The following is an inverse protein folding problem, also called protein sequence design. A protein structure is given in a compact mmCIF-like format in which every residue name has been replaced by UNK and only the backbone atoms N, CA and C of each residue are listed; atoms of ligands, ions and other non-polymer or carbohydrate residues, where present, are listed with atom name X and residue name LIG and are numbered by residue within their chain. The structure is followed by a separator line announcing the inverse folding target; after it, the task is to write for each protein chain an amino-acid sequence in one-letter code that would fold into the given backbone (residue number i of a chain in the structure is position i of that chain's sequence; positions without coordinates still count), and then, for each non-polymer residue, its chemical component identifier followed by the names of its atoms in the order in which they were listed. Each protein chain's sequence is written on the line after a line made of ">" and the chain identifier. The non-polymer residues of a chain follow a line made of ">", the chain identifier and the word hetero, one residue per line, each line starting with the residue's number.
data_IF_260758005875
#
_entry.id   IF_260758005875
#
_cell.length_a   1.000
_cell.length_b   1.000
_cell.length_c   1.000
_cell.angle_alpha   90.00
_cell.angle_beta   90.00
_cell.angle_gamma   90.00
#
_symmetry.space_group_name_H-M   'P 1'
#
loop_
_entity.id
_entity.type
_entity.pdbx_description
1 polymer ?
#
# COMPACT_ATOMS: atom_id res chain seq x y z
N UNK A 1 -10.00 5.77 7.87
CA UNK A 1 -8.88 5.92 8.52
C UNK A 1 -8.45 4.61 8.12
N UNK A 2 -6.90 4.03 7.41
CA UNK A 2 -6.88 2.66 7.53
C UNK A 2 -6.51 1.97 9.32
N UNK A 3 -6.74 0.70 9.42
CA UNK A 3 -6.28 -0.34 10.42
C UNK A 3 -5.04 -0.45 10.01
N UNK A 4 -4.01 -0.96 10.86
CA UNK A 4 -2.51 -1.30 11.30
C UNK A 4 -2.48 -2.88 11.00
N UNK A 5 -1.59 -3.51 10.20
CA UNK A 5 -2.02 -5.40 9.46
C UNK A 5 -1.31 -5.67 10.83
N UNK A 6 -1.83 -6.60 11.09
CA UNK A 6 -2.12 -8.25 11.91
C UNK A 6 -0.58 -8.76 11.89
N UNK A 7 -0.23 -9.07 10.78
CA UNK A 7 1.19 -9.86 9.95
C UNK A 7 1.70 -8.90 9.02
N UNK A 8 3.16 -9.02 9.10
CA UNK A 8 3.57 -8.60 8.35
C UNK A 8 4.81 -9.25 8.35
N UNK A 9 4.49 -9.97 6.28
CA UNK A 9 5.68 -11.20 6.01
C UNK A 9 6.76 -10.12 4.91
N UNK A 10 7.79 -10.41 5.27
CA UNK A 10 9.29 -9.54 4.50
C UNK A 10 10.34 -10.79 4.24
N UNK A 11 11.36 -10.39 3.06
CA UNK A 11 12.47 -11.01 3.59
C UNK A 11 13.26 -10.89 4.84
N UNK A 12 14.15 -11.57 4.92
CA UNK A 12 15.07 -11.73 5.93
C UNK A 12 16.22 -10.03 5.95
N UNK A 13 15.31 -9.24 6.32
CA UNK A 13 16.65 -8.03 6.63
C UNK A 13 15.71 -7.40 7.85
N UNK A 14 17.26 -7.31 8.61
CA UNK A 14 17.34 -7.08 10.04
C UNK A 14 16.70 -5.26 10.86
N UNK A 15 17.11 -4.49 9.54
CA UNK A 15 16.52 -2.93 9.32
C UNK A 15 14.84 -3.04 9.35
N UNK A 16 14.52 -3.90 8.44
CA UNK A 16 12.95 -4.16 8.51
C UNK A 16 12.33 -4.64 9.65
N UNK A 17 13.29 -5.25 10.15
CA UNK A 17 12.17 -5.77 11.77
C UNK A 17 12.49 -4.88 12.84
N UNK A 18 13.18 -4.65 13.05
CA UNK A 18 13.21 -3.07 13.88
C UNK A 18 12.57 -1.87 13.39
N UNK A 19 12.27 -1.83 12.31
CA UNK A 19 11.35 -0.65 11.52
C UNK A 19 9.71 -1.29 12.06
N UNK A 20 9.83 -2.54 11.42
CA UNK A 20 8.43 -2.72 11.97
C UNK A 20 7.75 -3.17 13.41
N UNK A 21 8.83 -3.44 14.32
CA UNK A 21 9.03 -3.25 16.23
C UNK A 21 8.25 -1.78 16.26
N UNK A 22 9.36 -0.92 15.31
CA UNK A 22 8.78 0.31 15.56
C UNK A 22 7.36 1.52 15.39
N UNK A 23 7.44 0.95 14.57
CA UNK A 23 6.50 1.73 13.65
C UNK A 23 4.85 0.93 13.57
N UNK A 24 4.80 -0.82 13.84
CA UNK A 24 4.01 -1.23 13.89
C UNK A 24 3.96 -2.28 15.28
N UNK A 25 4.02 -1.65 16.76
CA UNK A 25 4.76 -2.59 17.51
C UNK A 25 3.41 -3.77 17.80
N UNK A 26 2.31 -3.88 17.25
CA UNK A 26 1.25 -4.37 17.68
C UNK A 26 1.57 -5.50 16.26
N UNK A 27 1.96 -5.52 15.06
CA UNK A 27 2.05 -6.25 14.13
C UNK A 27 2.75 -7.54 14.21
N UNK A 28 2.68 -8.72 14.30
CA UNK A 28 3.75 -9.65 13.75
C UNK A 28 4.30 -9.90 12.98
N UNK A 29 6.04 -9.29 12.95
CA UNK A 29 6.44 -9.94 11.86
C UNK A 29 7.18 -11.29 11.60
N UNK A 30 7.02 -11.78 10.32
CA UNK A 30 7.69 -13.22 10.07
C UNK A 30 8.15 -13.12 8.87
N UNK A 31 9.11 -13.81 8.81
CA UNK A 31 9.95 -14.61 7.73
C UNK A 31 9.44 -15.01 6.58
N UNK A 32 9.10 -14.57 5.32
CA UNK A 32 8.87 -14.90 4.03
C UNK A 32 9.87 -16.41 3.75
N UNK A 33 9.06 -17.25 3.90
CA UNK A 33 9.11 -18.80 3.37
C UNK A 33 9.88 -19.21 2.10
N UNK A 34 9.12 -18.40 1.08
CA UNK A 34 10.17 -18.46 -0.07
C UNK A 34 11.72 -17.97 -0.17
N UNK A 35 11.41 -16.89 0.41
CA UNK A 35 12.89 -16.24 0.40
C UNK A 35 13.70 -17.11 1.41
N UNK A 36 13.65 -17.91 2.37
CA UNK A 36 14.33 -18.83 2.78
C UNK A 36 14.57 -19.92 2.23
N UNK A 37 13.71 -20.82 1.48
CA UNK A 37 13.27 -21.99 0.77
C UNK A 37 14.44 -21.55 -0.22
N UNK A 38 14.24 -20.64 -1.31
CA UNK A 38 15.60 -20.14 -2.06
C UNK A 38 16.91 -19.44 -2.03
N UNK A 39 16.58 -19.28 -0.52
CA UNK A 39 18.46 -19.64 -0.46
C UNK A 39 19.45 -21.24 0.23
N UNK A 40 18.02 -21.44 0.87
CA UNK A 40 18.52 -22.91 1.17
C UNK A 40 18.69 -23.61 0.10
N UNK A 41 17.94 -23.93 -1.55
CA UNK A 41 18.13 -24.61 -2.07
C UNK A 41 19.31 -24.47 -3.22
N UNK A 42 20.13 -22.94 -2.78
CA UNK A 42 21.10 -22.51 -3.33
C UNK A 42 22.29 -22.88 -2.68
N UNK A 43 22.11 -23.53 -1.27
CA UNK A 43 23.63 -24.16 -0.54
C UNK A 43 23.01 -25.81 -0.12
N UNK A 44 23.17 -26.41 -0.94
CA UNK A 44 22.71 -28.01 -1.13
C UNK A 44 23.48 -28.91 -0.18
N UNK A 45 24.61 -28.90 0.20
CA UNK A 45 24.91 -29.64 1.63
C UNK A 45 24.15 -28.91 3.05
N UNK A 46 24.04 -27.34 3.17
CA UNK A 46 22.97 -26.90 4.12
C UNK A 46 21.69 -27.60 3.83
N UNK A 47 21.26 -27.95 2.47
CA UNK A 47 19.30 -27.94 2.26
C UNK A 47 19.38 -29.75 2.56
N UNK A 48 20.28 -30.41 2.84
CA UNK A 48 20.32 -31.75 3.18
C UNK A 48 20.07 -31.93 4.48
N UNK A 49 21.07 -31.34 5.40
CA UNK A 49 20.90 -31.38 6.76
C UNK A 49 19.90 -30.67 7.51
N UNK A 50 19.45 -29.51 6.84
CA UNK A 50 18.15 -28.74 7.07
C UNK A 50 16.85 -30.03 6.74
N UNK A 51 16.79 -30.18 5.76
CA UNK A 51 15.42 -31.15 5.17
C UNK A 51 15.89 -32.36 6.40
N UNK A 52 16.87 -32.81 6.90
CA UNK A 52 16.62 -33.75 7.60
C UNK A 52 16.27 -33.46 9.26
N UNK A 53 16.73 -32.20 9.81
CA UNK A 53 16.18 -31.84 11.02
C UNK A 53 14.44 -31.56 10.66
N UNK A 54 14.72 -31.35 10.00
CA UNK A 54 12.62 -30.54 9.55
C UNK A 54 11.85 -31.99 9.90
N UNK A 55 12.49 -33.24 9.00
CA UNK A 55 11.81 -34.88 9.27
C UNK A 55 12.05 -35.21 10.46
N UNK A 56 12.74 -34.64 11.43
CA UNK A 56 13.20 -35.34 12.78
C UNK A 56 12.21 -34.26 13.27
N UNK A 57 11.92 -33.13 13.11
CA UNK A 57 11.26 -32.15 14.14
C UNK A 57 9.92 -32.45 13.90
N UNK A 58 9.49 -33.30 12.37
CA UNK A 58 7.68 -33.43 12.05
C UNK A 58 7.90 -34.60 12.82
N UNK A 59 8.94 -35.91 13.18
CA UNK A 59 8.20 -37.26 13.79
C UNK A 59 8.56 -37.08 15.60
N UNK A 60 8.86 -36.17 16.16
CA UNK A 60 8.16 -35.41 17.08
C UNK A 60 7.61 -35.00 17.65
N UNK A 61 6.92 -33.71 17.05
CA UNK A 61 5.75 -33.10 16.71
C UNK A 61 4.53 -34.37 16.46
N UNK A 62 4.94 -35.48 15.35
CA UNK A 62 3.49 -36.15 15.15
C UNK A 62 3.40 -37.31 16.32
N UNK A 63 4.35 -37.53 17.15
CA UNK A 63 4.53 -38.68 18.81
C UNK A 63 3.80 -38.29 20.05
N UNK A 64 4.16 -36.91 20.17
CA UNK A 64 3.38 -35.97 21.05
C UNK A 64 1.86 -35.62 21.08
N UNK A 65 1.31 -36.22 19.86
CA UNK A 65 -0.26 -36.09 19.29
C UNK A 65 -0.81 -37.60 19.35
N UNK A 66 -0.72 -38.16 20.57
CA UNK A 66 -2.09 -39.20 21.11
C UNK A 66 -3.79 -38.60 21.59
N UNK A 67 -4.15 -39.21 20.09
CA UNK A 67 -5.42 -38.46 20.49
C UNK A 67 -5.84 -36.95 20.27
N UNK A 68 -6.08 -36.65 19.05
CA UNK A 68 -6.89 -36.06 18.40
C UNK A 68 -6.69 -35.96 16.85
N UNK A 69 -6.76 -36.41 16.09
CA UNK A 69 -6.76 -36.19 14.77
C UNK A 69 -7.76 -34.88 14.37
N UNK A 70 -6.72 -33.59 14.77
CA UNK A 70 -7.26 -32.57 14.15
C UNK A 70 -7.47 -32.37 12.76
N UNK A 71 -8.32 -32.09 11.98
CA UNK A 71 -9.00 -31.87 10.63
C UNK A 71 -8.53 -30.22 10.65
N UNK A 72 -6.97 -29.98 10.83
CA UNK A 72 -6.11 -28.48 10.64
C UNK A 72 -6.93 -28.05 9.27
N UNK A 73 -7.93 -27.40 9.12
CA UNK A 73 -8.32 -26.70 7.94
C UNK A 73 -6.98 -25.70 7.37
N UNK A 74 -7.02 -25.39 6.29
CA UNK A 74 -5.86 -24.48 5.89
C UNK A 74 -5.90 -23.15 6.45
N UNK A 75 -6.94 -22.74 6.54
CA UNK A 75 -7.38 -21.66 7.36
C UNK A 75 -6.77 -21.52 8.85
N UNK A 76 -7.42 -22.32 9.63
CA UNK A 76 -6.83 -22.44 11.00
C UNK A 76 -5.24 -22.45 10.82
N UNK A 77 -4.34 -23.16 9.94
CA UNK A 77 -3.20 -23.21 9.96
C UNK A 77 -2.36 -21.61 9.24
N UNK A 78 -3.34 -20.80 8.76
CA UNK A 78 -3.07 -19.35 8.09
C UNK A 78 -3.13 -18.74 9.79
N UNK A 79 -4.39 -19.18 10.33
CA UNK A 79 -4.83 -17.94 11.30
C UNK A 79 -3.53 -18.01 12.23
N UNK A 80 -3.29 -19.07 12.13
CA UNK A 80 -2.39 -19.34 13.62
C UNK A 80 -0.88 -18.86 13.32
N UNK A 81 -0.87 -19.06 11.57
CA UNK A 81 0.58 -18.11 11.17
C UNK A 81 0.68 -16.93 11.76
N UNK A 82 -0.38 -15.89 10.98
CA UNK A 82 -0.86 -14.41 10.92
C UNK A 82 -1.11 -13.95 12.34
N UNK A 83 -1.46 -15.22 13.53
CA UNK A 83 -1.95 -14.53 14.40
C UNK A 83 -3.12 -13.36 14.63
N UNK A 84 -3.98 -13.99 13.80
CA UNK A 84 -5.28 -13.60 13.44
C UNK A 84 -6.24 -14.25 12.77
N UNK A 85 -7.30 -14.25 13.12
CA UNK A 85 -8.35 -14.97 12.44
C UNK A 85 -8.84 -14.45 11.32
N UNK A 86 -9.21 -14.90 10.45
CA UNK A 86 -9.51 -14.22 9.00
C UNK A 86 -11.16 -13.63 9.43
N UNK A 87 -11.30 -11.89 9.18
CA UNK A 87 -12.50 -11.65 8.97
C UNK A 87 -13.84 -12.10 8.36
N UNK A 88 -15.28 -12.45 9.18
CA UNK A 88 -16.28 -12.60 8.34
C UNK A 88 -16.36 -11.86 7.35
N UNK A 89 -16.28 -10.48 7.16
CA UNK A 89 -16.82 -9.84 6.68
C UNK A 89 -16.01 -8.94 5.91
N UNK A 90 -15.69 -8.75 5.09
CA UNK A 90 -14.53 -7.57 4.09
C UNK A 90 -15.06 -6.02 3.61
N UNK A 91 -15.30 -5.39 3.92
CA UNK A 91 -15.79 -4.05 4.01
C UNK A 91 -14.27 -3.22 2.77
N UNK A 92 -14.54 -3.52 1.87
CA UNK A 92 -13.71 -2.88 0.72
C UNK A 92 -13.91 -1.20 0.77
N UNK A 93 -14.01 -0.43 1.04
CA UNK A 93 -13.97 0.91 1.06
C UNK A 93 -13.23 1.75 -0.45
N UNK A 94 -13.64 2.63 -1.30
CA UNK A 94 -13.04 2.89 -2.20
C UNK A 94 -12.08 3.48 -1.59
N UNK A 95 -10.37 3.79 -2.22
CA UNK A 95 -9.45 4.48 -1.82
C UNK A 95 -9.82 5.66 -1.48
N UNK A 96 -9.34 6.72 -0.47
CA UNK A 96 -9.41 7.98 -0.62
C UNK A 96 -8.80 8.84 -1.75
N UNK A 97 -9.35 9.64 -2.23
CA UNK A 97 -8.37 10.23 -3.44
C UNK A 97 -7.30 11.11 -2.95
N UNK A 98 -6.19 10.83 -3.62
CA UNK A 98 -4.57 11.27 -2.77
C UNK A 98 -4.46 12.16 -4.03
N UNK A 99 -3.90 12.97 -2.94
CA UNK A 99 -3.25 14.69 -3.62
C UNK A 99 -2.49 14.30 -4.08
N UNK A 100 -1.97 13.46 -5.84
CA UNK A 100 -0.96 13.34 -6.21
C UNK A 100 -0.13 15.06 -6.63
N UNK A 101 0.86 14.58 -6.75
CA UNK A 101 2.17 15.65 -7.92
C UNK A 101 1.14 16.56 -8.83
N UNK A 102 0.86 17.62 -9.00
CA UNK A 102 -0.47 18.08 -9.76
C UNK A 102 -1.89 18.48 -9.50
N UNK A 103 -2.18 17.49 -8.44
CA UNK A 103 -3.51 17.45 -7.78
C UNK A 103 -3.54 19.14 -7.02
N UNK A 104 -3.97 19.84 -7.14
CA UNK A 104 -3.74 20.96 -6.99
C UNK A 104 -4.00 22.38 -7.68
N UNK A 105 -4.56 23.48 -7.79
CA UNK A 105 -4.59 24.56 -8.18
C UNK A 105 -2.86 25.36 -8.33
N UNK A 106 -1.99 25.48 -8.89
CA UNK A 106 -0.52 25.85 -8.97
C UNK A 106 -0.36 27.27 -8.06
N UNK A 107 0.01 26.83 -7.20
CA UNK A 107 0.89 28.19 -6.62
C UNK A 107 1.16 29.23 -7.16
N UNK A 108 0.19 30.54 -7.30
CA UNK A 108 0.85 31.67 -8.05
C UNK A 108 1.78 32.45 -6.93
N UNK A 109 2.82 32.81 -7.84
CA UNK A 109 3.59 33.77 -7.84
C UNK A 109 3.19 34.70 -7.42
N UNK A 110 4.14 36.17 -6.20
CA UNK A 110 3.38 37.18 -6.17
C UNK A 110 3.98 37.86 -7.25
N UNK A 111 4.98 38.05 -8.30
CA UNK A 111 4.47 38.41 -9.62
C UNK A 111 3.35 38.23 -10.24
N UNK A 112 3.05 37.36 -10.27
CA UNK A 112 2.10 36.41 -11.40
C UNK A 112 0.43 36.71 -10.88
N UNK A 113 0.40 37.11 -9.36
CA UNK A 113 -0.54 37.58 -8.33
C UNK A 113 -0.86 38.96 -8.83
N UNK A 114 0.40 39.83 -8.82
CA UNK A 114 0.59 41.52 -9.38
C UNK A 114 0.03 41.77 -10.66
N UNK A 115 0.14 40.65 -11.70
CA UNK A 115 -0.01 41.04 -13.29
C UNK A 115 -1.41 40.89 -13.39
N UNK A 116 -1.95 39.62 -12.34
CA UNK A 116 -3.61 39.50 -12.46
C UNK A 116 -4.46 40.65 -11.87
N UNK A 117 -4.30 40.98 -10.56
CA UNK A 117 -4.45 42.38 -10.41
C UNK A 117 -4.90 43.62 -11.16
N UNK A 118 -3.19 43.78 -12.06
CA UNK A 118 -3.64 44.75 -13.42
C UNK A 118 -4.26 44.07 -14.45
N UNK A 119 -5.48 43.78 -14.41
CA UNK A 119 -5.99 43.23 -15.42
C UNK A 119 -5.80 44.04 -16.35
N UNK A 120 -5.37 44.22 -17.43
CA UNK A 120 -5.30 44.76 -18.85
C UNK A 120 -6.73 44.56 -19.80
N UNK A 121 -7.11 45.70 -20.13
CA UNK A 121 -8.34 45.64 -21.13
C UNK A 121 -7.72 45.26 -22.36
N UNK A 122 -8.84 44.62 -22.74
CA UNK A 122 -8.35 44.02 -24.50
C UNK A 122 -9.21 43.97 -25.47
N UNK A 123 -8.70 44.01 -26.38
CA UNK A 123 -10.13 44.33 -27.27
C UNK A 123 -10.92 43.15 -27.52
N UNK A 124 -12.21 43.68 -27.29
CA UNK A 124 -12.99 41.93 -28.15
C UNK A 124 -13.09 42.20 -29.31
N UNK A 125 -13.11 41.02 -30.35
CA UNK A 125 -13.49 41.23 -31.28
C UNK A 125 -14.97 41.14 -32.16
N UNK A 126 -15.75 40.73 -31.22
CA UNK A 126 -16.96 40.21 -31.07
C UNK A 126 -17.72 41.51 -31.00
N UNK A 127 -18.03 42.54 -29.88
CA UNK A 127 -18.88 43.84 -29.58
C UNK A 127 -17.37 45.40 -30.03
N UNK A 128 -16.11 44.55 -30.21
CA UNK A 128 -15.49 45.53 -30.19
C UNK A 128 -14.81 46.88 -29.34
N UNK A 129 -15.10 46.15 -28.46
CA UNK A 129 -14.75 47.28 -27.32
C UNK A 129 -13.67 47.06 -26.36
N UNK A 130 -13.30 48.08 -25.80
CA UNK A 130 -11.62 47.32 -24.41
C UNK A 130 -12.65 47.27 -23.16
N UNK A 131 -12.65 45.54 -23.07
CA UNK A 131 -13.00 44.91 -22.00
C UNK A 131 -12.45 44.23 -21.36
N UNK A 132 -12.92 42.83 -20.62
CA UNK A 132 -11.78 42.13 -19.48
C UNK A 132 -12.26 40.46 -20.22
N UNK A 133 -13.33 40.57 -21.45
CA UNK A 133 -13.32 39.52 -21.87
C UNK A 133 -13.02 39.03 -23.52
N UNK A 134 -12.58 38.07 -23.97
CA UNK A 134 -12.32 38.34 -25.20
C UNK A 134 -13.81 37.73 -26.23
N UNK A 135 -13.50 37.14 -27.87
CA UNK A 135 -14.50 36.95 -28.78
C UNK A 135 -15.64 35.68 -27.96
N UNK A 136 -14.95 34.59 -27.38
CA UNK A 136 -15.40 33.19 -27.01
C UNK A 136 -16.26 33.62 -25.95
N UNK A 137 -15.80 34.39 -24.85
CA UNK A 137 -16.97 34.46 -23.43
C UNK A 137 -17.42 36.08 -23.82
N UNK A 138 -17.16 36.58 -25.11
CA UNK A 138 -18.19 38.08 -25.08
C UNK A 138 -19.59 37.16 -25.04
N UNK A 139 -20.49 38.38 -23.72
CA UNK A 139 -22.15 38.30 -23.69
C UNK A 139 -23.06 38.48 -25.12
N UNK A 140 -22.22 39.19 -25.99
CA UNK A 140 -22.97 39.56 -27.53
C UNK A 140 -22.63 38.25 -28.51
N UNK A 141 -21.68 37.45 -27.77
CA UNK A 141 -21.35 35.84 -28.60
C UNK A 141 -22.79 35.24 -28.80
N UNK A 142 -23.20 34.78 -29.79
CA UNK A 142 -24.43 34.08 -30.79
C UNK A 142 -24.24 32.63 -30.81
N UNK A 143 -22.53 32.31 -30.35
CA UNK A 143 -22.12 31.09 -30.59
C UNK A 143 -22.46 30.28 -29.57
N UNK A 144 -23.65 30.19 -28.70
CA UNK A 144 -23.81 28.80 -27.76
C UNK A 144 -23.82 27.21 -28.60
#
# INVERSE_FOLDING_TARGET
>A
MGHAPKCIVTDQDPSMRIAIEKVFPNSHHRYCMWSIMSKLTRKPVFFEQFAQVIKEQKSIMLSSQQGNAHLTTKTSVIEQFCGSAAPSEVTVLPPQQARNKGCGKRFKGGKEVAIQSKKKLRLCRTCNEMCHHDSRNCPMNKSS
#
